data_IF_273786355576
#
_entry.id   IF_273786355576
#
_cell.length_a   1.000
_cell.length_b   1.000
_cell.length_c   1.000
_cell.angle_alpha   90.00
_cell.angle_beta   90.00
_cell.angle_gamma   90.00
#
_symmetry.space_group_name_H-M   'P 1'
#
loop_
_entity.id
_entity.type
_entity.pdbx_description
1 polymer ?
#
# COMPACT_ATOMS: atom_id res chain seq x y z
N UNK A 1 0.52 -4.93 1.34
CA UNK A 1 1.07 -5.88 2.66
C UNK A 1 -0.29 -6.07 3.82
N UNK A 2 -0.36 -7.17 4.40
CA UNK A 2 -1.63 -6.92 5.93
C UNK A 2 -1.19 -5.91 6.80
N UNK A 3 -1.89 -5.26 6.98
CA UNK A 3 -1.40 -4.18 7.35
C UNK A 3 -2.38 -4.31 9.39
N UNK A 4 -3.12 -5.69 9.24
CA UNK A 4 -3.83 -6.29 11.01
C UNK A 4 -5.36 -5.00 10.57
N UNK A 5 -6.08 -5.33 11.84
CA UNK A 5 -7.79 -5.04 11.61
C UNK A 5 -8.40 -4.26 10.35
N UNK A 6 -8.44 -5.50 9.39
CA UNK A 6 -8.80 -5.43 7.73
C UNK A 6 -8.26 -4.32 7.10
N UNK A 7 -6.65 -3.98 7.53
CA UNK A 7 -6.16 -2.87 6.57
C UNK A 7 -5.39 -3.31 5.82
N UNK A 8 -4.65 -2.22 4.34
CA UNK A 8 -3.47 -3.00 3.64
C UNK A 8 -2.48 -2.21 3.70
N UNK A 9 -1.39 -2.17 3.65
CA UNK A 9 -0.16 -0.80 3.18
C UNK A 9 -0.11 -1.56 2.00
N UNK A 10 -0.55 -0.54 0.77
CA UNK A 10 -0.84 -0.73 -0.82
C UNK A 10 -0.41 0.42 -1.18
N UNK A 11 -0.02 0.69 -2.55
CA UNK A 11 0.01 1.52 -3.49
C UNK A 11 -0.36 0.85 -4.95
N UNK A 12 -0.54 1.59 -5.69
CA UNK A 12 -1.24 1.44 -7.11
C UNK A 12 -0.19 2.08 -8.43
N UNK A 13 0.07 0.89 -9.32
CA UNK A 13 1.01 0.80 -9.43
C UNK A 13 0.95 0.54 -11.34
N UNK A 14 1.57 1.15 -12.26
CA UNK A 14 1.35 0.55 -13.53
C UNK A 14 2.77 0.26 -14.73
N UNK A 15 2.89 -0.19 -15.23
CA UNK A 15 4.02 -0.55 -16.08
C UNK A 15 3.52 0.53 -17.57
N UNK A 16 4.42 1.36 -17.95
CA UNK A 16 4.62 1.75 -19.21
C UNK A 16 5.85 2.18 -19.70
N UNK A 17 6.16 1.56 -20.88
CA UNK A 17 7.03 1.29 -21.75
C UNK A 17 8.29 0.76 -20.43
N UNK A 18 8.23 -0.38 -19.86
CA UNK A 18 9.26 -0.77 -19.29
C UNK A 18 9.29 -0.11 -17.79
N UNK A 19 9.07 0.85 -17.78
CA UNK A 19 9.09 1.69 -16.60
C UNK A 19 7.69 1.80 -15.43
N UNK A 20 8.32 1.85 -14.41
CA UNK A 20 7.05 1.58 -13.20
C UNK A 20 6.48 2.93 -12.84
N UNK A 21 5.14 3.37 -13.21
CA UNK A 21 4.65 4.52 -12.69
C UNK A 21 3.74 3.98 -11.67
N UNK A 22 3.70 5.80 -10.53
CA UNK A 22 2.94 5.43 -9.43
C UNK A 22 1.76 5.83 -9.95
N UNK A 23 0.86 5.44 -9.94
CA UNK A 23 -0.72 5.63 -10.16
C UNK A 23 -1.22 6.44 -9.04
N UNK A 24 -1.27 5.56 -7.57
CA UNK A 24 -1.20 6.33 -6.27
C UNK A 24 -0.33 5.32 -5.08
N UNK A 25 0.21 6.50 -4.84
CA UNK A 25 1.82 6.42 -3.35
C UNK A 25 1.25 5.41 -2.54
N UNK A 26 2.34 5.24 -1.95
CA UNK A 26 1.75 3.81 -0.85
C UNK A 26 1.00 4.99 0.31
N UNK A 27 0.09 3.76 0.65
CA UNK A 27 -0.98 4.09 1.95
C UNK A 27 -1.55 3.34 2.33
N UNK A 28 -1.94 3.71 3.58
CA UNK A 28 -2.18 2.98 4.57
C UNK A 28 -4.00 2.60 4.59
N UNK A 29 -4.61 1.73 4.24
CA UNK A 29 -6.01 1.67 3.42
C UNK A 29 -6.92 0.45 4.37
N UNK A 30 -8.10 0.69 4.61
CA UNK A 30 -9.10 -0.48 4.60
C UNK A 30 -9.43 -1.71 3.43
N UNK A 31 -9.47 -2.72 3.09
CA UNK A 31 -9.69 -2.96 2.26
C UNK A 31 -10.58 -2.90 1.47
N UNK A 32 -11.77 -2.82 2.49
CA UNK A 32 -13.21 -2.67 1.56
C UNK A 32 -12.82 -0.95 1.14
N UNK A 33 -12.27 -0.32 1.45
CA UNK A 33 -12.31 1.21 0.87
C UNK A 33 -11.61 1.25 -0.94
N UNK A 34 -9.78 0.22 -0.60
CA UNK A 34 -9.52 -0.28 -1.84
C UNK A 34 -10.01 -0.51 -2.73
N UNK A 35 -11.03 -1.64 -2.34
CA UNK A 35 -11.88 -2.67 -3.66
C UNK A 35 -12.80 -1.76 -4.05
N UNK A 36 -13.83 -0.70 -3.26
CA UNK A 36 -14.46 0.56 -3.72
C UNK A 36 -13.95 1.46 -4.69
N UNK A 37 -12.34 1.89 -4.69
CA UNK A 37 -11.46 2.38 -5.69
C UNK A 37 -11.49 1.72 -6.71
N UNK A 38 -10.79 0.79 -6.73
CA UNK A 38 -10.64 -0.11 -7.72
C UNK A 38 -11.88 -0.19 -8.54
N UNK A 39 -13.08 -0.96 -7.82
CA UNK A 39 -14.24 -0.88 -8.92
C UNK A 39 -14.39 0.42 -9.57
N UNK A 40 -13.90 1.39 -9.44
CA UNK A 40 -14.22 2.97 -9.87
C UNK A 40 -13.00 3.25 -11.44
N UNK A 41 -12.04 2.29 -11.30
CA UNK A 41 -10.96 1.65 -12.13
C UNK A 41 -11.56 1.13 -13.36
N UNK A 42 -11.87 1.23 -15.14
CA UNK A 42 -11.98 0.77 -16.32
C UNK A 42 -10.74 -0.03 -16.59
N UNK A 43 -10.05 -1.07 -15.73
CA UNK A 43 -9.20 -1.79 -15.90
C UNK A 43 -8.68 -3.06 -15.10
N UNK A 44 -7.92 -4.12 -15.80
CA UNK A 44 -7.52 -5.12 -14.99
C UNK A 44 -6.48 -4.81 -13.87
N UNK A 45 -6.77 -5.31 -12.80
CA UNK A 45 -6.16 -5.71 -11.30
C UNK A 45 -5.08 -6.73 -11.61
N UNK A 46 -3.85 -6.66 -11.32
CA UNK A 46 -3.13 -7.60 -10.79
C UNK A 46 -2.25 -7.38 -9.12
N UNK A 47 -2.94 -8.40 -8.63
CA UNK A 47 -2.79 -8.11 -7.02
C UNK A 47 -1.40 -9.14 -6.51
N UNK A 48 -0.60 -8.84 -5.98
CA UNK A 48 0.31 -9.27 -5.01
C UNK A 48 1.06 -8.87 -4.14
N UNK A 49 1.80 -9.53 -3.04
CA UNK A 49 2.11 -9.36 -1.25
C UNK A 49 1.23 -10.12 -0.76
N UNK A 50 1.60 -10.43 0.51
CA UNK A 50 1.53 -10.78 1.59
C UNK A 50 0.29 -10.77 1.99
N UNK A 51 -0.73 -10.03 2.26
CA UNK A 51 -2.52 -9.61 2.27
C UNK A 51 -2.85 -10.32 1.02
N UNK A 52 -2.73 -11.03 0.04
CA UNK A 52 -3.61 -11.36 -0.93
C UNK A 52 -3.91 -12.73 -0.07
N UNK A 53 -3.47 -13.60 0.59
CA UNK A 53 -3.75 -14.90 0.96
C UNK A 53 -5.06 -14.53 2.28
N UNK A 54 -5.00 -13.37 2.60
CA UNK A 54 -5.82 -12.59 3.69
C UNK A 54 -6.65 -12.20 3.41
N UNK A 55 -6.77 -11.65 2.15
CA UNK A 55 -8.11 -10.60 1.44
C UNK A 55 -8.60 -11.46 0.03
N UNK A 56 -8.14 -12.80 -0.09
CA UNK A 56 -8.49 -13.57 -1.54
C UNK A 56 -10.05 -13.51 -1.44
N UNK A 57 -10.85 -14.00 -0.67
CA UNK A 57 -12.58 -14.46 -0.14
C UNK A 57 -12.91 -12.87 -0.47
N UNK A 58 -12.75 -12.15 -0.11
CA UNK A 58 -13.12 -10.70 0.27
C UNK A 58 -12.74 -10.02 -1.24
N UNK A 59 -11.71 -10.00 -2.16
CA UNK A 59 -11.39 -9.53 -3.06
C UNK A 59 -12.30 -10.72 -4.15
N UNK A 60 -12.44 -11.84 -4.20
CA UNK A 60 -13.09 -12.59 -5.19
C UNK A 60 -15.00 -12.37 -4.78
N UNK A 61 -15.62 -11.08 -3.63
CA UNK A 61 -16.64 -11.76 -3.74
C UNK A 61 -17.22 -10.15 -3.99
N UNK A 62 -16.46 -9.39 -3.29
CA UNK A 62 -17.10 -7.76 -3.78
C UNK A 62 -15.86 -7.12 -4.94
N UNK A 63 -15.18 -7.63 -6.07
CA UNK A 63 -14.33 -6.79 -6.61
C UNK A 63 -14.98 -7.38 -7.94
N UNK A 64 -15.09 -6.07 -8.60
CA UNK A 64 -16.11 -6.29 -9.70
C UNK A 64 -15.52 -6.09 -11.09
N UNK A 65 -14.32 -5.86 -11.28
CA UNK A 65 -13.38 -5.58 -12.17
C UNK A 65 -12.58 -6.88 -12.36
N UNK A 66 -11.66 -6.90 -13.50
CA UNK A 66 -11.05 -8.07 -14.14
C UNK A 66 -10.07 -8.09 -12.74
N UNK A 67 -9.25 -8.90 -12.16
CA UNK A 67 -8.13 -9.25 -11.58
C UNK A 67 -7.43 -10.58 -11.53
N UNK A 68 -6.61 -10.88 -11.82
CA UNK A 68 -5.52 -11.66 -11.23
C UNK A 68 -4.93 -11.83 -10.44
N UNK A 69 -3.88 -12.88 -9.81
CA UNK A 69 -3.10 -12.81 -8.69
C UNK A 69 -1.73 -12.95 -9.70
N UNK A 70 -1.03 -12.67 -8.74
CA UNK A 70 0.80 -12.88 -9.30
C UNK A 70 0.80 -14.02 -8.81
N UNK A 71 1.88 -14.70 -9.63
CA UNK A 71 2.18 -16.20 -9.55
C UNK A 71 3.32 -16.23 -8.54
N UNK A 72 2.83 -17.83 -7.33
CA UNK A 72 3.10 -17.63 -6.32
C UNK A 72 4.76 -17.22 -6.13
N UNK A 73 5.54 -17.67 -6.77
CA UNK A 73 6.86 -16.76 -6.91
C UNK A 73 7.28 -15.43 -6.73
N UNK A 74 6.71 -14.70 -7.34
CA UNK A 74 6.21 -13.01 -7.35
C UNK A 74 5.48 -12.70 -6.61
N UNK A 75 4.33 -13.06 -5.77
CA UNK A 75 3.47 -12.66 -4.68
C UNK A 75 4.32 -12.04 -3.18
N UNK A 76 5.65 -12.61 -3.04
CA UNK A 76 6.47 -12.15 -1.83
C UNK A 76 7.24 -10.95 -2.20
N UNK A 77 7.50 -10.15 -0.72
CA UNK A 77 8.49 -9.49 -1.05
C UNK A 77 9.82 -9.86 -1.67
N UNK A 78 10.83 -9.56 -1.96
CA UNK A 78 11.82 -10.29 -2.73
C UNK A 78 13.42 -9.31 -2.63
N UNK A 79 14.37 -9.33 -2.40
CA UNK A 79 15.57 -8.32 -1.89
C UNK A 79 16.09 -7.69 -3.54
N UNK A 80 16.12 -8.84 -4.15
CA UNK A 80 16.39 -8.58 -5.25
C UNK A 80 15.60 -7.61 -6.44
N UNK A 81 14.31 -7.51 -6.18
CA UNK A 81 13.50 -6.87 -6.66
C UNK A 81 13.98 -5.00 -5.97
N UNK A 82 13.88 -5.11 -4.59
CA UNK A 82 14.49 -3.90 -3.90
C UNK A 82 15.68 -3.67 -4.30
N UNK A 83 16.67 -4.27 -4.54
CA UNK A 83 18.04 -4.13 -5.15
C UNK A 83 17.83 -3.60 -6.79
N UNK A 84 17.26 -4.12 -7.53
CA UNK A 84 16.69 -3.75 -9.07
C UNK A 84 16.52 -2.10 -8.76
N UNK A 85 15.41 -1.85 -8.51
CA UNK A 85 15.04 -0.62 -7.97
C UNK A 85 15.87 0.04 -7.42
N UNK A 86 16.34 -0.24 -6.03
CA UNK A 86 17.62 0.76 -5.83
C UNK A 86 18.68 1.01 -6.44
N UNK A 87 19.01 0.53 -7.79
CA UNK A 87 19.79 0.30 -9.01
C UNK A 87 19.42 1.76 -9.74
N UNK A 88 18.55 1.70 -10.17
CA UNK A 88 17.66 2.41 -11.08
C UNK A 88 17.45 4.38 -10.45
N UNK A 89 17.16 3.78 -9.11
CA UNK A 89 17.16 5.15 -8.16
C UNK A 89 18.33 6.03 -7.93
N UNK A 90 19.33 4.97 -8.15
CA UNK A 90 21.08 5.54 -7.51
C UNK A 90 21.64 5.88 -8.82
N UNK A 91 21.41 5.70 -9.52
CA UNK A 91 21.67 5.79 -11.26
C UNK A 91 20.77 7.10 -11.59
N UNK A 92 19.83 7.53 -11.19
CA UNK A 92 19.07 8.89 -11.26
C UNK A 92 19.17 9.83 -10.20
N UNK A 93 20.34 9.50 -9.02
CA UNK A 93 20.58 10.59 -8.40
C UNK A 93 19.80 10.72 -6.75
N UNK A 94 18.55 9.73 -7.10
CA UNK A 94 17.63 9.74 -6.26
C UNK A 94 18.08 8.45 -5.14
N UNK A 95 19.17 9.20 -4.25
CA UNK A 95 19.69 9.01 -2.89
C UNK A 95 19.41 9.66 -1.97
N UNK A 96 19.62 8.96 -0.57
CA UNK A 96 19.95 9.27 0.52
C UNK A 96 21.10 8.95 1.41
N UNK A 97 21.49 10.23 2.64
CA UNK A 97 23.00 9.85 2.83
C UNK A 97 21.61 8.91 4.71
N UNK A 98 22.58 8.18 5.25
CA UNK A 98 22.50 7.36 6.65
C UNK A 98 21.59 8.16 7.64
N UNK A 99 22.00 9.86 7.45
CA UNK A 99 21.67 10.98 7.95
C UNK A 99 20.30 11.50 7.67
N UNK A 100 19.99 11.42 6.88
CA UNK A 100 18.57 11.70 6.16
C UNK A 100 17.48 10.59 5.96
N UNK A 101 17.62 9.12 5.73
CA UNK A 101 17.26 7.98 5.11
C UNK A 101 16.58 7.95 6.76
N UNK A 102 15.01 8.00 6.79
CA UNK A 102 14.02 7.63 7.74
C UNK A 102 13.03 6.74 7.65
N UNK A 103 12.54 5.85 8.35
CA UNK A 103 11.28 4.95 7.84
C UNK A 103 10.42 6.40 7.60
N UNK A 104 9.42 5.29 6.50
CA UNK A 104 7.97 6.07 6.16
C UNK A 104 7.22 5.43 6.76
N UNK A 105 6.30 6.32 8.01
CA UNK A 105 5.30 5.87 8.74
C UNK A 105 4.19 5.98 8.13
N UNK A 106 3.28 4.98 7.52
CA UNK A 106 2.12 5.42 6.23
C UNK A 106 0.62 5.13 7.51
N UNK A 107 1.04 4.76 8.68
CA UNK A 107 -0.12 4.65 9.80
C UNK A 107 0.39 5.37 11.46
N UNK A 108 -0.04 5.88 11.51
CA UNK A 108 0.28 6.77 13.30
C UNK A 108 0.21 5.50 14.27
N UNK A 109 1.44 5.25 15.17
CA UNK A 109 1.32 4.24 15.99
C UNK A 109 0.09 4.32 16.86
N UNK A 110 0.04 3.18 17.75
CA UNK A 110 -1.46 2.85 18.36
C UNK A 110 -1.31 3.79 19.45
N UNK A 111 -0.34 4.41 20.36
CA UNK A 111 -0.19 5.67 21.39
C UNK A 111 -1.08 6.85 20.60
N UNK A 112 -0.26 7.42 19.57
CA UNK A 112 -0.57 8.70 19.01
C UNK A 112 -2.45 8.39 18.77
N UNK A 113 -2.69 7.31 17.87
CA UNK A 113 -3.79 7.28 17.27
C UNK A 113 -4.85 7.36 18.80
N UNK A 114 -4.67 6.70 19.92
CA UNK A 114 -5.36 6.98 21.41
C UNK A 114 -5.47 8.30 21.46
N UNK A 115 -3.83 9.02 21.53
CA UNK A 115 -3.57 10.59 21.61
C UNK A 115 -4.10 11.46 20.85
N UNK A 116 -4.28 11.19 20.13
CA UNK A 116 -5.50 12.05 19.10
C UNK A 116 -6.90 12.03 19.18
N UNK A 117 -7.40 10.93 19.95
CA UNK A 117 -8.68 10.47 19.94
C UNK A 117 -9.09 11.14 21.27
N UNK A 118 -8.29 11.53 22.34
CA UNK A 118 -8.35 11.89 23.27
C UNK A 118 -8.59 13.07 23.07
N UNK A 119 -7.56 13.58 22.29
CA UNK A 119 -7.45 15.27 22.31
C UNK A 119 -8.87 15.82 21.44
N UNK A 120 -9.27 15.01 20.23
CA UNK A 120 -10.23 15.11 19.92
C UNK A 120 -11.66 15.16 20.65
N UNK A 121 -11.72 13.67 21.53
CA UNK A 121 -12.82 13.87 22.45
C UNK A 121 -12.73 15.18 23.57
N UNK A 122 -11.58 15.61 23.91
CA UNK A 122 -11.66 16.96 24.92
C UNK A 122 -12.03 17.86 24.40
N UNK A 123 -11.59 18.34 23.16
CA UNK A 123 -11.95 19.85 22.38
C UNK A 123 -13.06 19.41 21.78
N UNK A 124 -14.25 18.58 21.82
CA UNK A 124 -15.31 18.16 21.52
C UNK A 124 -16.24 18.89 22.95
N UNK A 125 -16.14 19.07 24.17
CA UNK A 125 -16.72 19.18 24.93
C UNK A 125 -16.63 20.28 25.62
N UNK A 126 -16.39 21.87 24.76
CA UNK A 126 -16.57 23.01 24.67
C UNK A 126 -17.94 23.77 24.00
N UNK A 127 -19.21 23.17 24.47
CA UNK A 127 -20.00 23.76 24.24
C UNK A 127 -20.70 24.61 25.72
#
# INVERSE_FOLDING_TARGET
MDARRKQVYTGLYRFEDQELKIVEDQMAISMQKLIDKLNELDTEVVFLGDGVSVFKDMIAEELKIPYSFAPAHLNKQRAAAVAALGLKYFAEGRIQTATEHVPNYLRLSQAERERAEREAAASGTKI
#
